data_IF_837478970608
#
_entry.id   IF_837478970608
#
_cell.length_a   1.000
_cell.length_b   1.000
_cell.length_c   1.000
_cell.angle_alpha   90.00
_cell.angle_beta   90.00
_cell.angle_gamma   90.00
#
_symmetry.space_group_name_H-M   'P 1'
#
loop_
_entity.id
_entity.type
_entity.pdbx_description
1 polymer ?
#
# COMPACT_ATOMS: atom_id res chain seq x y z
N UNK A 1 -21.46 21.56 -0.54
CA UNK A 1 -20.60 20.33 -1.00
C UNK A 1 -19.00 20.14 -0.69
N UNK A 2 -18.82 19.31 -0.14
CA UNK A 2 -16.99 19.47 0.85
C UNK A 2 -15.99 18.80 0.02
N UNK A 3 -14.91 19.95 0.04
CA UNK A 3 -13.62 19.42 -0.77
C UNK A 3 -13.13 18.85 -0.17
N UNK A 4 -12.72 17.60 -1.01
CA UNK A 4 -11.78 15.87 -0.71
C UNK A 4 -10.74 16.36 -1.56
N UNK A 5 -9.56 16.06 -0.66
CA UNK A 5 -8.40 15.12 -1.30
C UNK A 5 -8.67 14.06 -1.77
N UNK A 6 -8.98 13.29 -3.38
CA UNK A 6 -9.28 12.14 -3.59
C UNK A 6 -7.53 11.91 -3.78
N UNK A 7 -7.47 10.31 -2.85
CA UNK A 7 -5.80 10.50 -2.81
C UNK A 7 -5.20 9.17 -3.94
N UNK A 8 -6.51 8.26 -4.46
CA UNK A 8 -6.69 7.12 -5.23
C UNK A 8 -7.73 7.10 -5.82
N UNK A 9 -7.66 6.51 -7.43
CA UNK A 9 -8.84 6.74 -8.42
C UNK A 9 -9.24 5.20 -7.82
N UNK A 10 -10.59 4.37 -7.94
CA UNK A 10 -10.83 3.09 -7.47
C UNK A 10 -11.88 2.60 -8.80
N UNK A 11 -12.04 1.39 -9.44
CA UNK A 11 -13.31 0.92 -10.11
C UNK A 11 -14.09 -0.08 -9.03
N UNK A 12 -15.25 -0.70 -8.80
CA UNK A 12 -16.20 -1.31 -9.05
C UNK A 12 -17.22 -0.80 -7.64
N UNK A 13 -17.96 -1.63 -6.73
CA UNK A 13 -18.87 -1.20 -6.12
C UNK A 13 -18.77 -0.85 -4.58
N UNK A 14 -19.07 0.53 -4.49
CA UNK A 14 -18.72 1.08 -2.75
C UNK A 14 -19.63 -0.04 -2.09
N UNK A 15 -19.02 -0.73 -0.84
CA UNK A 15 -19.48 -1.73 0.00
C UNK A 15 -19.74 -0.91 1.49
N UNK A 16 -19.42 0.01 1.71
CA UNK A 16 -19.09 0.91 3.12
C UNK A 16 -17.78 2.20 2.64
N UNK A 17 -18.19 3.16 3.63
CA UNK A 17 -17.09 3.85 4.24
C UNK A 17 -17.49 4.64 5.01
N UNK A 18 -16.39 4.80 5.85
CA UNK A 18 -15.92 4.83 7.38
C UNK A 18 -15.21 6.26 7.65
N UNK A 19 -15.54 7.32 8.43
CA UNK A 19 -15.27 8.77 8.50
C UNK A 19 -14.67 8.56 9.48
N UNK A 20 -13.27 8.56 9.88
CA UNK A 20 -12.62 9.14 11.12
C UNK A 20 -12.20 10.54 11.10
N UNK A 21 -11.86 10.62 12.22
CA UNK A 21 -11.32 11.85 12.55
C UNK A 21 -10.62 11.49 14.04
N UNK A 22 -9.47 12.66 13.73
CA UNK A 22 -8.32 12.48 14.58
C UNK A 22 -8.23 13.91 15.73
N UNK A 23 -7.65 13.37 16.87
CA UNK A 23 -7.57 14.89 17.70
C UNK A 23 -7.52 16.12 17.48
N UNK A 24 -6.08 15.50 16.55
CA UNK A 24 -5.34 16.90 15.70
C UNK A 24 -7.11 17.39 14.50
N UNK A 25 -8.17 17.53 14.65
CA UNK A 25 -9.25 17.77 14.41
C UNK A 25 -9.29 17.27 12.34
N UNK A 26 -8.39 16.04 12.10
CA UNK A 26 -8.36 16.00 10.68
C UNK A 26 -9.48 15.17 10.38
N UNK A 27 -10.03 15.30 9.63
CA UNK A 27 -10.89 13.91 8.85
C UNK A 27 -10.68 13.27 7.84
N UNK A 28 -10.59 11.73 7.71
CA UNK A 28 -10.22 10.74 7.04
C UNK A 28 -11.11 10.10 6.11
N UNK A 29 -11.28 9.35 4.86
CA UNK A 29 -12.43 9.02 4.69
C UNK A 29 -11.53 7.47 4.34
N UNK A 30 -12.28 6.08 4.81
CA UNK A 30 -11.93 4.53 4.38
C UNK A 30 -13.08 4.40 3.34
N UNK A 31 -12.44 3.76 1.73
CA UNK A 31 -13.66 3.74 0.70
C UNK A 31 -13.36 2.11 0.80
N UNK A 32 -14.47 0.80 1.49
CA UNK A 32 -14.05 -0.86 0.97
C UNK A 32 -15.35 -0.53 -0.31
N UNK A 33 -13.90 -1.05 -1.41
CA UNK A 33 -14.95 -1.24 -2.70
C UNK A 33 -14.41 -2.91 -2.99
N UNK A 34 -15.71 -2.91 -3.57
CA UNK A 34 -15.87 -4.54 -4.07
C UNK A 34 -15.06 -4.33 -5.39
N UNK A 35 -14.53 -5.14 -5.94
CA UNK A 35 -13.88 -5.00 -7.52
C UNK A 35 -13.24 -6.08 -7.73
N UNK A 36 -13.34 -6.63 -9.40
CA UNK A 36 -13.15 -8.04 -10.05
C UNK A 36 -11.49 -7.48 -9.77
N UNK A 37 -10.95 -9.03 -9.23
CA UNK A 37 -9.15 -9.20 -9.25
C UNK A 37 -9.05 -9.97 -10.63
N UNK A 38 -7.88 -9.05 -11.16
CA UNK A 38 -7.17 -9.63 -12.55
C UNK A 38 -6.37 -10.97 -12.04
N UNK A 39 -6.55 -12.44 -12.62
CA UNK A 39 -6.07 -13.38 -12.08
C UNK A 39 -4.83 -13.42 -13.21
N UNK A 40 -3.95 -13.31 -13.15
CA UNK A 40 -2.05 -13.20 -13.74
C UNK A 40 -2.26 -14.93 -14.13
N UNK A 41 -1.55 -14.88 -14.89
CA UNK A 41 -0.99 -16.28 -15.62
C UNK A 41 -0.13 -17.00 -14.56
N UNK A 42 -0.62 -17.76 -14.26
CA UNK A 42 0.85 -19.12 -13.52
C UNK A 42 2.03 -19.04 -14.03
N UNK A 43 3.03 -18.90 -13.34
CA UNK A 43 4.40 -18.71 -13.68
C UNK A 43 5.11 -19.78 -13.11
N UNK A 44 5.97 -20.76 -13.76
CA UNK A 44 6.76 -22.15 -12.77
C UNK A 44 7.89 -21.61 -12.01
N UNK A 45 8.15 -20.19 -12.58
CA UNK A 45 9.43 -19.87 -11.52
C UNK A 45 9.14 -19.14 -10.09
N UNK A 46 10.36 -20.18 -9.67
CA UNK A 46 10.31 -19.91 -7.95
C UNK A 46 11.39 -18.77 -7.50
N UNK A 47 11.07 -17.66 -6.82
CA UNK A 47 11.83 -16.77 -6.58
C UNK A 47 11.73 -17.08 -5.01
N UNK A 48 13.02 -17.09 -4.68
CA UNK A 48 13.12 -16.79 -3.03
C UNK A 48 13.55 -15.32 -2.63
N UNK A 49 13.03 -14.87 -1.52
CA UNK A 49 12.94 -13.25 -1.43
C UNK A 49 13.47 -13.17 0.11
N UNK A 50 14.65 -12.61 0.55
CA UNK A 50 15.16 -12.25 1.63
C UNK A 50 14.82 -10.13 1.64
N UNK A 51 14.13 -10.39 3.31
CA UNK A 51 13.86 -8.58 3.30
C UNK A 51 15.21 -8.52 4.29
N UNK A 52 15.64 -6.96 4.52
CA UNK A 52 16.72 -6.65 5.67
C UNK A 52 16.60 -5.32 5.46
N UNK A 53 17.27 -4.96 6.64
CA UNK A 53 17.73 -3.40 7.10
C UNK A 53 18.24 -2.96 6.17
N UNK A 54 19.54 -3.59 5.70
CA UNK A 54 20.55 -2.74 4.56
C UNK A 54 20.23 -3.20 3.30
N UNK A 55 19.14 -3.69 2.57
CA UNK A 55 19.08 -4.03 1.25
C UNK A 55 17.34 -4.62 1.71
N UNK A 56 16.80 -3.77 1.13
CA UNK A 56 15.04 -3.81 1.20
C UNK A 56 14.67 -5.12 1.03
N UNK A 57 14.63 -5.68 -0.49
CA UNK A 57 14.56 -7.00 -0.71
C UNK A 57 16.07 -7.43 -1.58
N UNK A 58 16.13 -8.86 -1.60
CA UNK A 58 16.96 -9.42 -1.88
C UNK A 58 16.21 -10.88 -3.18
N UNK A 59 16.61 -11.10 -4.03
CA UNK A 59 16.13 -12.28 -4.96
C UNK A 59 17.12 -13.05 -5.39
N UNK A 60 16.62 -14.65 -5.35
CA UNK A 60 17.45 -15.57 -5.53
C UNK A 60 18.13 -15.03 -7.27
N UNK A 61 17.53 -14.45 -8.11
CA UNK A 61 17.80 -14.26 -9.05
C UNK A 61 18.70 -13.17 -9.16
N UNK A 62 19.10 -12.72 -8.40
CA UNK A 62 20.36 -11.36 -8.25
C UNK A 62 19.26 -9.62 -8.60
N UNK A 63 18.19 -10.10 -8.41
CA UNK A 63 17.14 -8.53 -8.19
C UNK A 63 17.47 -8.10 -6.89
N UNK A 64 18.03 -6.60 -6.53
CA UNK A 64 18.37 -6.21 -5.42
C UNK A 64 17.26 -4.60 -5.48
N UNK A 65 16.83 -4.48 -4.48
CA UNK A 65 16.14 -3.36 -3.91
C UNK A 65 16.99 -2.39 -2.62
N UNK A 66 16.88 -1.47 -2.95
CA UNK A 66 17.59 -0.94 -2.07
C UNK A 66 17.24 -0.21 -1.13
N UNK A 67 17.36 -0.04 0.65
CA UNK A 67 16.12 0.15 1.58
C UNK A 67 16.01 1.93 1.45
N UNK A 68 15.08 2.42 0.69
CA UNK A 68 14.76 3.67 1.27
C UNK A 68 14.42 4.08 2.41
N UNK A 69 15.27 4.89 3.26
CA UNK A 69 15.92 5.62 4.36
C UNK A 69 14.55 5.89 5.39
N UNK A 70 13.34 5.66 4.25
CA UNK A 70 11.85 6.91 4.86
C UNK A 70 11.15 6.04 6.28
N UNK A 71 11.26 5.14 6.22
CA UNK A 71 10.87 4.84 7.46
C UNK A 71 11.49 5.46 8.71
N UNK A 72 12.69 5.58 8.89
CA UNK A 72 13.12 6.19 9.85
C UNK A 72 12.90 7.58 10.86
N UNK A 73 11.69 8.47 9.64
CA UNK A 73 11.09 9.44 9.49
C UNK A 73 9.78 9.43 10.32
N UNK A 74 9.02 8.46 10.31
CA UNK A 74 7.96 7.90 10.44
C UNK A 74 7.79 7.40 11.84
N UNK A 75 8.94 6.34 12.36
CA UNK A 75 9.20 6.29 14.16
C UNK A 75 9.17 7.39 14.82
N UNK A 76 9.78 8.34 14.29
CA UNK A 76 9.92 9.49 15.30
C UNK A 76 8.67 10.58 15.49
N UNK A 77 7.11 9.97 15.56
CA UNK A 77 6.23 10.04 16.04
C UNK A 77 6.01 10.50 17.74
#
# INVERSE_FOLDING_TARGET
MIKIKYHREFTGTIKSCTISKTPSNKYFISVLVDTENTILPKVHKKIGIDVGLKEFAICSDGYRVANPKYLRKAEKG
#
